data_IF_177735808786
#
_entry.id   IF_177735808786
#
_cell.length_a   1.000
_cell.length_b   1.000
_cell.length_c   1.000
_cell.angle_alpha   90.00
_cell.angle_beta   90.00
_cell.angle_gamma   90.00
#
_symmetry.space_group_name_H-M   'P 1'
#
loop_
_entity.id
_entity.type
_entity.pdbx_description
1 polymer ?
#
# COMPACT_ATOMS: atom_id res chain seq x y z
N UNK A 1 -5.32 -8.34 -10.41
CA UNK A 1 -4.01 -8.78 -10.00
C UNK A 1 -3.18 -7.36 -10.83
N UNK A 2 -3.03 -7.57 -12.00
CA UNK A 2 -2.01 -7.02 -12.90
C UNK A 2 -1.55 -5.85 -12.32
N UNK A 3 -2.49 -4.60 -11.86
CA UNK A 3 -2.36 -3.32 -11.18
C UNK A 3 -1.14 -3.80 -9.82
N UNK A 4 -0.98 -4.88 -9.30
CA UNK A 4 0.39 -4.93 -8.02
C UNK A 4 1.34 -6.04 -8.64
N UNK A 5 1.85 -6.11 -9.53
CA UNK A 5 2.66 -7.35 -10.05
C UNK A 5 3.84 -6.68 -9.79
N UNK A 6 4.39 -5.29 -10.36
CA UNK A 6 5.38 -4.42 -9.97
C UNK A 6 5.79 -4.72 -8.80
N UNK A 7 4.97 -3.59 -8.44
CA UNK A 7 4.65 -3.56 -6.34
C UNK A 7 4.83 -4.62 -5.95
N UNK A 8 4.40 -6.27 -6.02
CA UNK A 8 4.71 -7.67 -5.74
C UNK A 8 6.36 -7.78 -5.88
N UNK A 9 7.03 -7.83 -6.94
CA UNK A 9 8.38 -8.21 -7.20
C UNK A 9 8.66 -7.04 -6.49
N UNK A 10 8.82 -6.02 -6.75
CA UNK A 10 9.80 -5.20 -5.51
C UNK A 10 9.39 -5.18 -4.14
N UNK A 11 8.35 -5.46 -3.53
CA UNK A 11 8.34 -5.79 -2.00
C UNK A 11 8.75 -6.94 -1.87
N UNK A 12 9.08 -8.02 -2.35
CA UNK A 12 9.55 -9.15 -2.50
C UNK A 12 10.97 -8.49 -2.10
N UNK A 13 11.61 -8.65 -3.14
CA UNK A 13 12.90 -7.61 -2.32
C UNK A 13 13.00 -7.04 -1.04
N UNK A 14 12.33 -6.47 -0.76
CA UNK A 14 12.34 -5.81 0.63
C UNK A 14 11.80 -6.67 1.71
N UNK A 15 11.05 -7.49 0.97
CA UNK A 15 10.75 -8.96 2.68
C UNK A 15 11.79 -10.67 2.59
N UNK A 16 11.96 -10.51 1.12
CA UNK A 16 12.71 -12.14 0.92
C UNK A 16 13.86 -11.96 0.86
N UNK A 17 14.64 -10.73 0.47
CA UNK A 17 16.17 -10.56 -0.03
C UNK A 17 16.66 -9.89 1.34
N UNK A 18 15.61 -8.49 1.56
CA UNK A 18 16.58 -7.40 2.71
C UNK A 18 15.92 -8.49 4.42
N UNK A 19 15.03 -8.85 3.70
CA UNK A 19 14.61 -9.57 5.14
C UNK A 19 13.76 -8.85 6.18
N UNK A 20 13.36 -7.45 5.81
CA UNK A 20 12.50 -6.58 6.78
C UNK A 20 11.35 -7.20 6.98
N UNK A 21 10.90 -7.08 8.64
CA UNK A 21 9.65 -7.43 9.30
C UNK A 21 8.50 -6.48 8.98
N UNK A 22 7.69 -6.38 8.52
CA UNK A 22 6.21 -5.73 7.52
C UNK A 22 5.09 -6.35 8.67
N UNK A 23 4.55 -5.15 9.82
CA UNK A 23 3.44 -6.14 10.65
C UNK A 23 2.40 -5.84 10.01
N UNK A 24 2.43 -4.91 9.57
CA UNK A 24 0.99 -4.43 8.21
C UNK A 24 1.57 -3.17 7.86
N UNK A 25 0.55 -3.15 6.65
CA UNK A 25 0.82 -2.08 5.28
C UNK A 25 -0.67 -1.26 5.15
N UNK A 26 -0.22 0.16 5.29
CA UNK A 26 -1.88 0.93 5.16
C UNK A 26 -1.88 1.34 3.60
N UNK A 27 -2.83 0.98 3.82
CA UNK A 27 -3.57 1.20 1.74
C UNK A 27 -3.92 2.57 1.59
N UNK A 28 -3.48 3.12 0.43
CA UNK A 28 -3.89 4.74 0.40
C UNK A 28 -4.26 5.13 -1.27
N UNK A 29 -5.25 5.84 -1.59
CA UNK A 29 -5.47 6.25 -2.74
C UNK A 29 -6.68 5.37 -3.75
N UNK A 30 -6.69 5.19 -5.28
CA UNK A 30 -8.23 5.63 -6.10
C UNK A 30 -8.32 3.44 -5.63
N UNK A 31 -7.40 2.90 -5.35
CA UNK A 31 -7.10 1.26 -5.83
C UNK A 31 -7.97 1.19 -4.34
N UNK A 32 -8.29 1.55 -2.91
CA UNK A 32 -9.00 1.36 -1.98
C UNK A 32 -10.57 2.16 -2.04
N UNK A 33 -10.41 3.24 -2.86
CA UNK A 33 -12.16 3.49 -2.69
C UNK A 33 -13.54 2.23 -3.60
N UNK A 34 -13.18 0.60 -4.06
CA UNK A 34 -13.92 -0.44 -3.85
C UNK A 34 -13.69 -0.84 -2.46
N UNK A 35 -14.42 -0.70 -1.26
CA UNK A 35 -14.01 -1.19 -0.17
C UNK A 35 -14.12 -2.65 -0.18
N UNK A 36 -12.56 -3.24 0.71
CA UNK A 36 -12.15 -4.29 0.63
C UNK A 36 -11.58 -5.33 -0.83
N UNK A 37 -11.93 -4.63 -1.78
CA UNK A 37 -11.45 -5.30 -2.80
C UNK A 37 -10.05 -4.89 -3.07
N UNK A 38 -9.40 -4.02 -3.28
CA UNK A 38 -8.16 -3.71 -3.11
C UNK A 38 -7.21 -4.20 -2.51
N UNK A 39 -8.23 -4.20 -0.64
CA UNK A 39 -7.88 -4.52 0.73
C UNK A 39 -7.42 -6.05 0.33
N UNK A 40 -7.97 -6.70 0.08
CA UNK A 40 -7.99 -8.79 -0.05
C UNK A 40 -6.92 -8.84 -0.87
N UNK A 41 -7.07 -7.99 -2.24
CA UNK A 41 -6.12 -8.46 -3.34
C UNK A 41 -4.43 -8.18 -2.84
N UNK A 42 -4.54 -6.50 -2.09
CA UNK A 42 -2.89 -6.42 -1.65
C UNK A 42 -2.37 -7.28 -0.49
N UNK A 43 -3.29 -7.38 0.62
CA UNK A 43 -2.86 -8.61 1.36
C UNK A 43 -2.54 -9.94 0.68
N UNK A 44 -3.52 -10.36 -0.04
CA UNK A 44 -3.18 -11.58 -0.77
C UNK A 44 -1.71 -11.48 -1.56
N UNK A 45 -1.41 -10.31 -2.09
CA UNK A 45 0.03 -9.91 -2.95
C UNK A 45 1.12 -10.15 -1.89
N UNK A 46 0.90 -9.79 -0.94
CA UNK A 46 2.02 -8.96 -0.13
C UNK A 46 2.25 -10.37 0.91
N UNK A 47 0.93 -11.14 1.69
CA UNK A 47 1.14 -12.20 2.90
C UNK A 47 1.16 -11.49 3.72
N UNK A 48 0.42 -10.08 3.51
CA UNK A 48 0.54 -9.26 4.58
C UNK A 48 -0.38 -9.44 5.30
N UNK A 49 -0.85 -8.55 6.67
CA UNK A 49 -2.10 -7.26 6.54
C UNK A 49 -2.12 -6.32 6.41
N UNK A 50 -3.39 -5.67 5.35
CA UNK A 50 -3.74 -4.37 5.42
C UNK A 50 -4.52 -3.56 5.91
N UNK A 51 -4.39 -2.89 6.33
CA UNK A 51 -5.57 -1.40 6.32
C UNK A 51 -5.39 -0.17 6.37
N UNK A 52 -6.65 0.23 5.73
CA UNK A 52 -7.11 0.85 4.78
C UNK A 52 -8.36 1.72 5.89
N UNK A 53 -8.08 3.31 6.15
CA UNK A 53 -8.56 4.39 7.11
C UNK A 53 -9.85 4.40 6.20
N UNK A 54 -10.83 5.20 6.31
CA UNK A 54 -11.76 5.59 5.92
C UNK A 54 -12.07 6.88 4.88
N UNK A 55 -10.66 7.47 5.24
CA UNK A 55 -10.15 8.69 4.44
C UNK A 55 -9.29 8.36 3.54
N UNK A 56 -9.25 7.09 3.35
CA UNK A 56 -7.73 6.34 2.27
C UNK A 56 -8.18 6.67 0.40
N UNK A 57 -9.09 6.73 0.53
CA UNK A 57 -10.16 6.72 -1.36
C UNK A 57 -9.23 8.11 -1.74
N UNK A 58 -8.86 9.34 -0.63
CA UNK A 58 -8.54 10.53 -1.13
C UNK A 58 -7.34 10.88 -0.65
N UNK A 59 -6.33 9.87 -0.79
CA UNK A 59 -5.17 10.13 0.40
C UNK A 59 -4.15 11.08 0.00
N UNK A 60 -4.02 11.51 -0.96
CA UNK A 60 -3.16 12.83 -1.56
C UNK A 60 -3.73 13.79 -1.40
N UNK A 61 -5.00 14.26 -2.00
CA UNK A 61 -5.53 15.27 -1.63
C UNK A 61 -5.67 15.92 0.15
N UNK A 62 -5.86 15.00 0.74
CA UNK A 62 -6.09 14.52 2.39
C UNK A 62 -5.11 14.91 2.89
N UNK A 63 -3.83 13.97 2.52
CA UNK A 63 -2.68 14.86 3.42
C UNK A 63 -2.14 15.90 3.10
N UNK A 64 -2.32 16.94 1.75
CA UNK A 64 -1.65 17.94 1.44
C UNK A 64 -3.09 19.10 2.63
N UNK A 65 -4.09 18.66 2.59
CA UNK A 65 -4.64 19.49 3.39
C UNK A 65 -4.84 19.60 4.81
N UNK A 66 -3.72 18.37 5.17
CA UNK A 66 -3.68 18.17 6.60
C UNK A 66 -2.22 18.73 7.27
N UNK A 67 -1.42 18.94 6.25
CA UNK A 67 -0.37 19.72 6.12
C UNK A 67 -0.66 21.36 6.01
N UNK A 68 -1.32 21.60 5.45
CA UNK A 68 -1.70 22.85 5.32
C UNK A 68 -2.49 23.59 7.03
N UNK A 69 -3.49 22.70 7.48
CA UNK A 69 -4.06 22.57 8.93
C UNK A 69 -2.90 22.70 9.66
N UNK A 70 -1.64 21.76 10.02
CA UNK A 70 -0.88 21.47 10.45
C UNK A 70 -0.13 23.59 10.60
N UNK A 71 0.23 23.60 9.67
CA UNK A 71 0.91 24.80 9.54
C UNK A 71 0.33 26.00 9.89
N UNK A 72 -1.16 25.94 10.08
CA UNK A 72 -2.32 26.97 10.65
C UNK A 72 -2.42 27.40 12.07
N UNK A 73 -2.64 25.78 12.76
CA UNK A 73 -3.37 25.54 13.95
C UNK A 73 -2.26 24.37 14.67
N UNK A 74 -0.73 24.08 14.64
CA UNK A 74 -0.31 23.74 15.14
C UNK A 74 0.09 24.72 16.83
N UNK A 75 -0.02 24.36 18.18
CA UNK A 75 0.90 25.20 18.90
C UNK A 75 2.01 25.51 18.67
N UNK A 76 2.77 26.31 19.27
CA UNK A 76 4.51 26.53 19.13
C UNK A 76 4.97 25.33 19.84
N UNK A 77 5.90 24.86 19.09
CA UNK A 77 7.01 23.93 19.41
C UNK A 77 5.77 22.41 19.20
N UNK A 78 4.87 22.30 18.66
CA UNK A 78 3.80 20.98 18.43
C UNK A 78 4.52 20.52 17.43
N UNK A 79 5.17 19.23 17.35
CA UNK A 79 5.48 18.35 16.41
C UNK A 79 4.51 18.03 15.58
N UNK A 80 4.65 17.39 13.98
CA UNK A 80 3.69 17.41 13.29
C UNK A 80 3.03 15.87 13.51
N UNK A 81 3.85 14.94 14.08
CA UNK A 81 3.19 13.50 14.98
C UNK A 81 2.60 13.73 15.96
N UNK A 82 2.81 14.52 16.97
CA UNK A 82 1.78 14.92 17.54
C UNK A 82 0.32 15.58 17.47
N UNK A 83 0.47 16.17 16.32
CA UNK A 83 -0.20 17.18 16.34
C UNK A 83 -1.77 16.31 15.34
N UNK A 84 -0.95 15.29 14.24
CA UNK A 84 -1.52 13.83 14.21
C UNK A 84 -2.19 13.14 14.62
N UNK A 85 -1.25 12.57 15.45
CA UNK A 85 -2.33 11.70 17.10
C UNK A 85 -3.44 12.30 17.75
N UNK A 86 -2.83 13.89 18.07
CA UNK A 86 -4.30 13.99 19.16
C UNK A 86 -5.37 14.83 17.86
N UNK A 87 -5.06 15.23 16.95
CA UNK A 87 -5.89 15.71 16.15
C UNK A 87 -6.64 15.52 15.33
N UNK A 88 -5.89 14.43 14.39
CA UNK A 88 -6.30 14.00 12.95
C UNK A 88 -6.63 13.06 13.42
N UNK A 89 -6.41 11.88 13.60
CA UNK A 89 -6.05 10.32 13.55
C UNK A 89 -6.84 9.47 15.42
N UNK A 90 -7.20 10.93 15.98
CA UNK A 90 -7.76 10.64 17.50
C UNK A 90 -9.28 10.02 17.44
N UNK A 91 -9.17 8.83 17.36
CA UNK A 91 -10.85 8.42 17.12
C UNK A 91 -11.17 7.64 15.57
N UNK A 92 -10.40 8.35 15.04
CA UNK A 92 -10.23 8.00 13.00
C UNK A 92 -10.53 5.98 13.13
N UNK A 93 -11.22 5.88 12.65
CA UNK A 93 -11.70 4.01 12.41
C UNK A 93 -10.84 3.32 10.76
N UNK A 94 -10.46 2.47 10.64
CA UNK A 94 -9.73 2.16 9.92
C UNK A 94 -10.13 0.84 9.74
N UNK A 95 -10.18 -0.37 8.69
CA UNK A 95 -10.31 -1.70 8.45
C UNK A 95 -9.43 -2.37 7.89
N UNK A 96 -8.78 -3.68 9.25
CA UNK A 96 -8.09 -4.48 8.64
C UNK A 96 -8.48 -5.61 8.29
N UNK A 97 -7.60 -6.07 6.89
CA UNK A 97 -8.01 -7.42 6.90
C UNK A 97 -6.88 -8.09 6.45
N UNK A 98 -6.39 -9.49 7.17
CA UNK A 98 -5.24 -10.51 7.07
C UNK A 98 -5.45 -10.98 6.25
N UNK A 99 -4.13 -11.59 5.00
CA UNK A 99 -4.56 -12.23 4.16
C UNK A 99 -4.81 -13.77 4.38
N UNK A 100 -5.94 -13.83 3.37
CA UNK A 100 -6.06 -15.20 2.75
C UNK A 100 -5.59 -16.33 2.37
N UNK A 101 -5.44 -17.37 2.72
CA UNK A 101 -3.97 -18.52 2.34
C UNK A 101 -4.30 -18.96 1.19
N UNK A 102 -5.62 -18.77 0.87
CA UNK A 102 -5.94 -19.41 -1.01
C UNK A 102 -5.88 -18.54 -2.11
N UNK A 103 -6.19 -17.03 -1.34
CA UNK A 103 -5.73 -15.76 -2.17
C UNK A 103 -4.42 -15.80 -2.19
N UNK A 104 -3.55 -15.60 -0.87
CA UNK A 104 -2.38 -15.98 -1.45
C UNK A 104 -1.36 -16.72 -2.37
N UNK A 105 -2.10 -18.06 -2.54
CA UNK A 105 -1.38 -19.30 -3.23
C UNK A 105 -2.03 -18.37 -4.74
N UNK A 106 -3.36 -18.37 -4.71
CA UNK A 106 -3.83 -17.97 -5.82
C UNK A 106 -2.84 -16.75 -6.83
N UNK A 107 -2.56 -15.71 -5.84
CA UNK A 107 -1.92 -14.83 -6.14
C UNK A 107 -0.12 -15.36 -6.37
N UNK A 108 0.45 -15.74 -5.62
CA UNK A 108 1.69 -16.66 -6.09
C UNK A 108 1.71 -17.30 -7.18
N UNK A 109 0.75 -18.45 -7.62
CA UNK A 109 0.44 -19.24 -8.83
C UNK A 109 0.42 -17.65 -10.01
N UNK A 110 0.16 -16.73 -10.29
CA UNK A 110 -0.17 -15.25 -10.68
C UNK A 110 0.97 -14.79 -11.15
N UNK A 111 1.57 -14.82 -10.32
CA UNK A 111 3.24 -13.77 -10.09
C UNK A 111 4.10 -14.37 -10.82
N UNK A 112 4.31 -15.75 -10.76
CA UNK A 112 5.17 -16.73 -11.16
C UNK A 112 4.80 -16.69 -12.78
N UNK A 113 3.56 -16.53 -13.59
CA UNK A 113 3.01 -16.70 -14.54
C UNK A 113 3.98 -14.82 -15.26
N UNK A 114 3.61 -13.51 -14.40
CA UNK A 114 3.95 -12.35 -14.80
C UNK A 114 5.53 -12.52 -15.01
N UNK A 115 6.16 -12.87 -13.58
CA UNK A 115 8.11 -12.98 -13.82
C UNK A 115 8.59 -13.74 -14.78
N UNK A 116 7.94 -14.47 -15.40
CA UNK A 116 8.05 -15.29 -17.20
C UNK A 116 7.98 -14.16 -18.27
N UNK A 117 7.08 -13.00 -18.24
CA UNK A 117 7.12 -11.81 -18.92
C UNK A 117 8.16 -10.80 -18.75
N UNK A 118 8.65 -10.93 -17.91
CA UNK A 118 9.94 -9.94 -17.56
C UNK A 118 11.03 -9.93 -18.57
N UNK A 119 11.67 -10.91 -19.10
CA UNK A 119 12.74 -10.81 -20.06
C UNK A 119 12.31 -10.77 -21.33
N UNK A 120 10.82 -10.42 -21.68
CA UNK A 120 10.13 -9.72 -22.92
C UNK A 120 9.96 -8.28 -23.01
N UNK A 121 9.85 -7.77 -21.44
CA UNK A 121 9.31 -6.79 -21.68
C UNK A 121 11.21 -5.78 -22.02
N UNK A 122 12.18 -6.49 -21.05
CA UNK A 122 13.45 -5.99 -20.94
C UNK A 122 14.00 -6.17 -22.76
N UNK A 123 13.82 -7.16 -23.11
CA UNK A 123 14.30 -7.43 -24.54
C UNK A 123 13.45 -5.94 -25.88
N UNK A 124 11.93 -5.51 -25.19
CA UNK A 124 11.41 -4.70 -25.47
C UNK A 124 12.42 -3.31 -25.90
N UNK A 125 12.67 -3.48 -24.28
CA UNK A 125 13.13 -1.60 -24.06
C UNK A 125 15.01 -1.69 -24.42
N UNK A 126 15.21 -2.87 -25.38
CA UNK A 126 16.25 -2.93 -25.62
C UNK A 126 16.58 -2.56 -27.33
N UNK A 127 15.78 -3.27 -27.91
CA UNK A 127 15.28 -2.89 -29.38
C UNK A 127 15.16 -1.45 -29.71
N UNK A 128 14.16 -0.66 -28.70
CA UNK A 128 13.75 0.18 -29.30
C UNK A 128 14.61 1.54 -28.76
N UNK A 129 15.79 1.29 -28.76
CA UNK A 129 16.88 2.24 -27.85
C UNK A 129 17.30 2.32 -29.86
#
# INVERSE_FOLDING_TARGET
YASLEVLKVGMDILLKEEKVVVDEILGHGGLFKTKGVGQSILAAALDTPVSVMETAGEGGAWGIALLASYMNNKAEDEALDDYLDAKVFAGQKGTKMDPNPKDVEGYNTFIERFKKTLPIMKAATETMK
#
